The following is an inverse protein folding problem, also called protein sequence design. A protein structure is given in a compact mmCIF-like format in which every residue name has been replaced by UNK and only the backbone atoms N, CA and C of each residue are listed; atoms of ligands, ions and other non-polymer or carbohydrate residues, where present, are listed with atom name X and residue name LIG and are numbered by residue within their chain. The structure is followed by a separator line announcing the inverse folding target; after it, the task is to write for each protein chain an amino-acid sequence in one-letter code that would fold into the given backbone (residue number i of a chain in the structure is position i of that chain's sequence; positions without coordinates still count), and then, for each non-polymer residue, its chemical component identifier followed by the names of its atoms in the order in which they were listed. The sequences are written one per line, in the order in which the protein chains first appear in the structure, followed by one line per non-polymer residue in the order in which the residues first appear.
data_IF_575163015712
#
_entry.id   IF_575163015712
#
_cell.length_a   1.000
_cell.length_b   1.000
_cell.length_c   1.000
_cell.angle_alpha   90.00
_cell.angle_beta   90.00
_cell.angle_gamma   90.00
#
_symmetry.space_group_name_H-M   'P 1'
#
loop_
_entity.id
_entity.type
_entity.pdbx_description
1 polymer ?
#
# COMPACT_ATOMS: atom_id res chain seq x y z
N UNK A 1 -14.77 18.79 -25.03
CA UNK A 1 -13.64 17.78 -24.27
C UNK A 1 -14.76 17.46 -22.96
N UNK A 2 -15.63 16.25 -23.48
CA UNK A 2 -16.68 15.82 -22.26
C UNK A 2 -16.19 15.56 -20.95
N UNK A 3 -16.81 16.31 -19.87
CA UNK A 3 -16.21 15.92 -18.59
C UNK A 3 -16.08 14.48 -18.16
N UNK A 4 -16.64 13.05 -18.88
CA UNK A 4 -16.29 11.87 -18.59
C UNK A 4 -15.23 11.54 -19.18
N UNK A 5 -14.41 12.36 -20.56
CA UNK A 5 -12.89 11.77 -20.84
C UNK A 5 -12.25 12.71 -19.80
N UNK A 6 -13.05 13.80 -19.39
CA UNK A 6 -11.66 14.30 -18.17
C UNK A 6 -11.72 13.34 -16.73
N UNK A 7 -12.48 12.46 -16.44
CA UNK A 7 -12.34 11.71 -15.67
C UNK A 7 -11.44 10.55 -15.87
N UNK A 8 -11.88 10.12 -17.10
CA UNK A 8 -10.98 8.92 -17.37
C UNK A 8 -9.70 9.32 -17.86
N UNK A 9 -8.93 10.36 -18.22
CA UNK A 9 -7.67 10.97 -18.78
C UNK A 9 -6.95 10.83 -17.35
N UNK A 10 -7.60 11.35 -15.97
CA UNK A 10 -6.91 11.63 -14.99
C UNK A 10 -6.90 10.47 -14.06
N UNK A 11 -7.18 9.36 -14.22
CA UNK A 11 -6.95 8.11 -13.81
C UNK A 11 -5.93 7.20 -14.14
N UNK A 12 -5.01 7.64 -15.63
CA UNK A 12 -3.85 6.82 -15.91
C UNK A 12 -2.59 7.85 -16.04
N UNK A 13 -2.36 9.18 -14.99
CA UNK A 13 -1.30 9.75 -15.26
C UNK A 13 -0.56 9.08 -13.84
N UNK A 14 0.88 8.80 -14.01
CA UNK A 14 1.78 8.65 -13.44
C UNK A 14 1.79 9.80 -11.65
N UNK A 15 0.72 9.33 -10.65
CA UNK A 15 0.25 10.17 -9.48
C UNK A 15 1.68 10.33 -8.85
N UNK A 16 2.50 11.50 -9.55
CA UNK A 16 3.81 11.78 -8.75
C UNK A 16 3.62 12.66 -8.02
N UNK A 17 3.63 12.78 -6.49
CA UNK A 17 3.31 13.36 -5.27
C UNK A 17 4.81 13.91 -4.68
N UNK A 18 4.40 15.29 -4.37
CA UNK A 18 5.88 16.39 -4.19
C UNK A 18 6.01 16.07 -2.56
N UNK A 19 5.51 15.05 -1.69
CA UNK A 19 5.01 14.86 -0.13
C UNK A 19 4.67 16.25 0.59
N UNK A 20 3.86 17.30 -0.32
CA UNK A 20 2.67 17.80 0.71
C UNK A 20 1.91 17.01 2.34
N UNK A 21 1.36 15.78 1.98
CA UNK A 21 1.26 15.67 2.74
C UNK A 21 1.81 14.39 3.05
N UNK A 22 2.21 13.95 4.61
CA UNK A 22 3.66 13.01 5.02
C UNK A 22 2.64 12.11 5.96
N UNK A 23 2.06 11.08 5.83
CA UNK A 23 1.56 10.04 7.17
C UNK A 23 2.19 9.89 8.13
N UNK A 24 1.39 9.92 9.14
CA UNK A 24 1.71 9.47 10.59
C UNK A 24 1.60 7.73 10.84
N UNK A 25 3.11 7.39 11.55
CA UNK A 25 2.71 5.98 12.75
C UNK A 25 1.01 6.24 13.09
N UNK A 26 0.61 5.52 13.05
CA UNK A 26 -0.25 4.39 14.03
C UNK A 26 0.35 3.82 15.29
N UNK A 27 0.00 4.51 16.41
CA UNK A 27 0.26 3.94 17.97
C UNK A 27 -1.02 3.49 18.45
N UNK A 28 -0.77 2.27 18.66
CA UNK A 28 -2.19 2.01 19.57
C UNK A 28 -1.78 2.62 21.03
N UNK A 29 -2.82 2.63 21.79
CA UNK A 29 -2.96 3.48 22.83
C UNK A 29 -2.34 2.63 24.02
N UNK A 30 -3.01 1.02 23.87
CA UNK A 30 -2.03 0.24 24.78
C UNK A 30 -0.70 -0.33 23.74
N UNK A 31 0.36 -0.74 24.47
CA UNK A 31 1.31 -1.23 23.56
C UNK A 31 1.08 -2.67 23.49
N UNK A 32 0.28 -3.31 24.30
CA UNK A 32 0.06 -4.54 24.16
C UNK A 32 -1.49 -4.87 22.77
N UNK A 33 -1.96 -3.87 22.17
CA UNK A 33 -2.91 -4.07 21.30
C UNK A 33 -2.40 -4.45 20.29
N UNK A 34 -3.12 -5.82 19.97
CA UNK A 34 -2.60 -5.94 18.65
C UNK A 34 -3.68 -5.69 17.42
N UNK A 35 -2.90 -5.88 15.91
CA UNK A 35 -4.33 -5.54 14.84
C UNK A 35 -5.59 -6.50 15.11
N UNK A 36 -5.26 -7.36 15.59
CA UNK A 36 -6.72 -8.61 16.05
C UNK A 36 -7.51 -7.98 16.81
N UNK A 37 -7.04 -7.40 17.94
CA UNK A 37 -7.35 -6.47 19.42
C UNK A 37 -8.19 -5.66 18.69
N UNK A 38 -7.83 -5.13 18.09
CA UNK A 38 -8.08 -3.30 17.48
C UNK A 38 -9.17 -3.17 16.61
N UNK A 39 -8.88 -4.50 15.30
CA UNK A 39 -9.77 -4.11 14.37
C UNK A 39 -10.37 -5.53 14.19
N UNK A 40 -11.74 -5.44 14.49
CA UNK A 40 -12.49 -6.67 14.18
C UNK A 40 -13.29 -6.58 12.56
N UNK A 41 -13.87 -7.69 12.62
CA UNK A 41 -14.69 -8.37 11.74
C UNK A 41 -15.81 -7.30 11.91
N UNK A 42 -16.17 -6.29 11.11
CA UNK A 42 -17.44 -5.27 10.92
C UNK A 42 -17.97 -5.04 9.57
N UNK A 43 -19.12 -4.82 9.47
CA UNK A 43 -19.69 -4.47 8.32
C UNK A 43 -19.64 -2.84 8.39
N UNK A 44 -19.13 -2.61 6.91
CA UNK A 44 -19.53 -1.43 6.45
C UNK A 44 -20.93 -1.24 5.49
N UNK A 45 -21.80 -0.61 5.83
CA UNK A 45 -22.74 -0.06 5.62
C UNK A 45 -23.67 0.41 4.45
N UNK A 46 -22.06 1.14 3.94
CA UNK A 46 -21.95 2.69 3.02
C UNK A 46 -21.91 1.66 1.37
N UNK A 47 -21.45 0.60 1.71
CA UNK A 47 -20.95 -0.36 0.58
C UNK A 47 -22.32 -0.73 0.28
N UNK A 48 -22.80 -1.37 -1.39
CA UNK A 48 -23.21 -2.12 -1.55
C UNK A 48 -22.76 -3.51 -3.09
N UNK A 49 -23.14 -4.26 -2.04
CA UNK A 49 -23.45 -4.80 -1.25
C UNK A 49 -22.77 -4.54 -0.14
N UNK A 50 -23.40 -4.86 1.04
CA UNK A 50 -22.78 -4.26 2.34
C UNK A 50 -21.22 -5.30 2.21
N UNK A 51 -20.21 -5.08 2.95
CA UNK A 51 -19.00 -5.60 3.10
C UNK A 51 -17.86 -5.68 4.11
N UNK A 52 -17.90 -6.49 4.60
CA UNK A 52 -17.00 -6.84 5.66
C UNK A 52 -15.53 -6.41 5.87
N UNK A 53 -15.04 -5.73 6.74
CA UNK A 53 -13.77 -4.82 7.07
C UNK A 53 -13.35 -5.47 7.93
N UNK A 54 -11.80 -5.26 8.16
CA UNK A 54 -11.16 -5.40 9.49
C UNK A 54 -11.31 -3.51 10.44
N UNK A 55 -12.62 -3.12 10.95
CA UNK A 55 -13.12 -1.51 11.36
C UNK A 55 -12.42 -2.00 13.17
N UNK A 56 -12.27 -0.60 13.24
CA UNK A 56 -11.52 -0.36 14.76
C UNK A 56 -12.88 -0.52 16.06
N UNK A 57 -12.37 -1.01 16.82
CA UNK A 57 -13.52 -1.35 17.65
C UNK A 57 -14.60 -0.47 18.46
N UNK A 58 -13.65 0.66 18.58
CA UNK A 58 -14.30 2.23 19.16
C UNK A 58 -14.12 3.54 17.72
N UNK A 59 -14.03 2.60 16.92
CA UNK A 59 -14.06 4.03 15.44
C UNK A 59 -14.71 3.53 14.00
N UNK A 60 -16.16 3.37 13.77
CA UNK A 60 -16.43 2.62 13.00
C UNK A 60 -15.53 3.41 11.44
N UNK A 61 -15.48 4.50 11.34
CA UNK A 61 -14.84 5.27 10.06
C UNK A 61 -13.12 4.42 9.90
N UNK A 62 -12.86 4.22 10.60
CA UNK A 62 -11.15 3.65 11.02
C UNK A 62 -11.08 2.48 10.67
N UNK A 63 -10.08 1.76 9.07
CA UNK A 63 -10.12 0.42 9.11
C UNK A 63 -9.05 0.27 8.96
N UNK A 64 -8.02 -1.10 8.75
CA UNK A 64 -7.20 -1.80 8.25
C UNK A 64 -7.22 -2.87 7.46
N UNK A 65 -6.05 -2.11 6.78
CA UNK A 65 -5.43 -3.20 5.49
C UNK A 65 -4.25 -3.78 6.12
N UNK A 66 -3.51 -5.25 5.68
CA UNK A 66 -2.01 -5.60 5.72
C UNK A 66 -1.68 -5.78 4.42
N UNK A 67 -0.39 -5.36 4.18
CA UNK A 67 0.72 -5.36 2.79
C UNK A 67 1.86 -6.09 3.28
N UNK A 68 2.31 -6.80 2.44
CA UNK A 68 3.47 -7.58 2.27
C UNK A 68 4.02 -7.56 1.04
N UNK A 69 5.28 -7.44 1.02
CA UNK A 69 6.62 -8.01 -0.40
C UNK A 69 7.12 -8.87 -0.02
N UNK A 70 7.48 -9.61 -0.75
CA UNK A 70 8.42 -10.98 -0.43
C UNK A 70 8.93 -11.14 -1.92
N UNK A 71 10.29 -11.32 -1.66
CA UNK A 71 11.19 -11.82 -3.12
C UNK A 71 12.13 -12.98 -2.34
N UNK A 72 11.52 -13.78 -3.42
CA UNK A 72 12.38 -15.45 -3.57
C UNK A 72 13.56 -15.28 -4.12
N UNK A 73 14.62 -15.61 -3.86
CA UNK A 73 16.44 -15.03 -4.44
C UNK A 73 16.76 -13.91 -3.94
N UNK A 74 16.30 -13.55 -3.18
CA UNK A 74 16.40 -11.54 -2.89
C UNK A 74 17.90 -11.68 -2.81
N UNK A 75 18.83 -10.81 -4.04
CA UNK A 75 19.99 -10.25 -4.05
C UNK A 75 21.09 -11.22 -4.68
N UNK A 76 19.77 -12.59 -5.36
CA UNK A 76 20.65 -13.70 -6.02
C UNK A 76 20.16 -13.55 -7.56
N UNK A 77 20.67 -14.43 -8.41
CA UNK A 77 20.59 -14.35 -9.64
C UNK A 77 19.21 -14.36 -10.55
N UNK A 78 18.45 -15.07 -9.78
CA UNK A 78 17.21 -14.84 -10.52
C UNK A 78 15.81 -14.61 -9.48
N UNK A 79 15.80 -13.32 -8.60
CA UNK A 79 14.89 -12.85 -7.94
C UNK A 79 13.45 -12.90 -8.41
N UNK A 80 12.76 -13.28 -7.94
CA UNK A 80 10.82 -13.15 -7.98
C UNK A 80 10.63 -12.74 -6.81
N UNK A 81 9.84 -11.66 -6.90
CA UNK A 81 8.99 -10.75 -6.17
C UNK A 81 7.15 -10.71 -6.52
N UNK A 82 6.99 -10.55 -5.08
CA UNK A 82 5.04 -10.67 -5.06
C UNK A 82 4.77 -10.06 -4.49
N UNK A 83 3.31 -9.04 -4.43
CA UNK A 83 2.70 -8.43 -3.38
C UNK A 83 1.68 -9.59 -2.88
N UNK A 84 1.56 -8.91 -1.46
CA UNK A 84 0.53 -9.60 -0.79
C UNK A 84 -0.42 -8.40 -0.01
N UNK A 85 -1.76 -8.51 0.15
CA UNK A 85 -2.86 -7.60 0.40
C UNK A 85 -4.07 -8.00 1.13
N UNK A 86 -4.23 -8.08 2.63
CA UNK A 86 -5.17 -8.57 2.79
C UNK A 86 -6.19 -7.57 4.00
N UNK A 87 -7.36 -7.38 2.82
CA UNK A 87 -8.10 -6.03 2.78
C UNK A 87 -9.82 -6.69 4.24
N UNK A 88 -9.87 -7.78 3.99
CA UNK A 88 -11.51 -8.14 4.62
C UNK A 88 -11.28 -9.49 5.31
N UNK A 89 -11.70 -9.79 6.47
CA UNK A 89 -11.45 -10.99 7.03
C UNK A 89 -11.91 -12.45 6.78
N UNK A 90 -12.39 -12.47 5.48
CA UNK A 90 -13.09 -13.55 4.64
C UNK A 90 -12.22 -14.30 3.68
N UNK A 91 -11.95 -15.36 3.74
CA UNK A 91 -11.34 -16.16 2.49
C UNK A 91 -11.03 -15.65 1.33
N UNK A 92 -11.68 -14.72 0.59
CA UNK A 92 -12.08 -14.64 -0.17
C UNK A 92 -11.18 -12.70 -0.28
N UNK A 93 -10.67 -12.26 1.49
CA UNK A 93 -9.88 -11.15 1.72
C UNK A 93 -9.01 -10.42 1.19
N UNK A 94 -8.50 -11.13 0.14
CA UNK A 94 -6.98 -10.75 -0.60
C UNK A 94 -6.70 -10.69 -1.93
N UNK A 95 -5.72 -9.56 -2.07
CA UNK A 95 -4.98 -9.38 -3.57
C UNK A 95 -3.60 -9.81 -3.75
N UNK A 96 -3.16 -10.71 -4.23
CA UNK A 96 -2.10 -11.15 -4.80
C UNK A 96 -1.38 -10.88 -6.34
N UNK A 97 0.12 -10.93 -6.44
CA UNK A 97 0.39 -10.55 -7.60
C UNK A 97 1.47 -10.83 -7.74
N UNK A 98 2.46 -10.77 -8.47
CA UNK A 98 4.34 -10.81 -9.54
C UNK A 98 4.06 -9.56 -9.34
N UNK A 99 5.42 -8.83 -8.53
CA UNK A 99 5.87 -7.82 -8.82
C UNK A 99 6.38 -7.40 -10.46
N UNK A 100 5.68 -6.44 -10.81
CA UNK A 100 5.67 -6.26 -12.22
C UNK A 100 7.49 -5.64 -12.22
N UNK A 101 7.78 -6.25 -13.43
CA UNK A 101 9.63 -5.51 -14.23
C UNK A 101 9.31 -4.53 -14.60
N UNK A 102 8.33 -3.84 -14.99
CA UNK A 102 8.27 -2.25 -14.96
C UNK A 102 7.69 -1.51 -14.13
N UNK A 103 8.76 -0.24 -13.47
CA UNK A 103 8.08 0.82 -12.21
C UNK A 103 6.49 1.57 -13.22
N UNK A 104 6.37 2.44 -12.50
CA UNK A 104 5.16 3.54 -12.95
C UNK A 104 5.28 4.36 -14.14
N UNK A 105 6.87 4.41 -14.24
CA UNK A 105 7.48 4.98 -15.41
C UNK A 105 7.51 4.38 -16.43
N UNK A 106 7.52 3.02 -16.88
CA UNK A 106 7.59 2.17 -18.07
C UNK A 106 8.94 1.46 -17.93
N UNK A 107 10.03 2.00 -16.83
CA UNK A 107 11.40 1.58 -17.00
C UNK A 107 11.11 0.58 -16.54
N UNK A 108 12.15 -0.44 -16.64
CA UNK A 108 12.47 -1.88 -16.03
C UNK A 108 13.26 -1.92 -14.72
N UNK A 109 12.82 -2.30 -13.91
CA UNK A 109 13.49 -2.20 -12.64
C UNK A 109 13.81 -4.08 -11.78
N UNK A 110 14.85 -3.66 -10.88
CA UNK A 110 15.41 -5.30 -9.98
C UNK A 110 14.09 -5.57 -9.46
N UNK A 111 13.70 -7.01 -9.21
CA UNK A 111 13.04 -7.82 -8.32
C UNK A 111 13.49 -7.71 -7.27
N UNK A 112 12.99 -7.13 -6.26
CA UNK A 112 13.46 -6.82 -4.44
C UNK A 112 12.68 -7.01 -3.73
N UNK A 113 12.92 -7.47 -2.40
CA UNK A 113 11.60 -7.77 -1.42
C UNK A 113 11.31 -5.80 -0.78
N UNK A 114 12.40 -5.08 -1.14
CA UNK A 114 11.67 -3.58 -0.39
C UNK A 114 10.29 -3.41 -1.58
N UNK A 115 11.19 -2.96 -2.98
CA UNK A 115 10.28 -2.71 -3.92
C UNK A 115 8.78 -3.77 -4.05
N UNK A 116 8.75 -5.01 -3.38
CA UNK A 116 7.17 -5.29 -3.57
C UNK A 116 6.36 -5.28 -2.35
N UNK A 117 7.39 -5.04 -1.08
CA UNK A 117 6.44 -4.28 -0.17
C UNK A 117 5.99 -2.32 -0.41
N UNK A 118 6.92 -1.68 -1.21
CA UNK A 118 6.11 -0.24 -1.82
C UNK A 118 4.54 -0.68 -2.53
N UNK A 119 4.75 -1.60 -3.69
CA UNK A 119 4.19 -1.54 -4.35
C UNK A 119 2.84 -2.62 -4.18
N UNK A 120 3.03 -2.72 -2.75
CA UNK A 120 1.73 -3.70 -2.37
C UNK A 120 0.96 -2.62 -1.53
N UNK A 121 1.44 -1.54 -0.75
CA UNK A 121 1.07 -0.33 -0.38
C UNK A 121 0.29 0.03 -1.29
N UNK A 122 0.44 0.98 -2.22
CA UNK A 122 0.55 1.29 -3.60
C UNK A 122 -0.91 0.59 -4.30
N UNK A 123 -1.08 -1.05 -4.53
CA UNK A 123 -2.02 -1.47 -5.12
C UNK A 123 -3.33 -1.64 -3.47
N UNK A 124 -3.14 -1.60 -2.42
CA UNK A 124 -3.82 -1.19 -1.45
C UNK A 124 -4.39 0.04 -1.25
N UNK A 125 -3.65 1.02 -1.85
CA UNK A 125 -3.77 2.10 -1.67
C UNK A 125 -4.97 2.88 -3.16
N UNK A 126 -4.32 2.16 -3.96
CA UNK A 126 -5.28 2.19 -5.53
C UNK A 126 -6.55 1.19 -5.66
N UNK A 127 -6.79 0.27 -4.92
CA UNK A 127 -7.50 -1.16 -5.02
C UNK A 127 -8.93 -0.75 -5.26
N UNK A 128 -9.65 0.26 -3.87
CA UNK A 128 -11.43 0.81 -4.04
C UNK A 128 -11.03 2.27 -3.62
N UNK A 129 -12.47 2.97 -3.81
CA UNK A 129 -12.98 4.05 -3.53
C UNK A 129 -13.01 3.73 -1.90
N UNK A 130 -11.89 3.39 -1.02
CA UNK A 130 -12.63 3.52 0.61
C UNK A 130 -13.06 4.51 1.32
N UNK A 131 -13.33 5.44 0.81
CA UNK A 131 -13.89 7.12 1.40
C UNK A 131 -15.07 6.63 0.94
N UNK A 132 -15.93 6.42 -0.42
CA UNK A 132 -17.10 5.50 -0.97
C UNK A 132 -17.99 4.48 -0.07
N UNK A 133 -17.14 3.87 0.71
CA UNK A 133 -17.40 2.98 1.73
C UNK A 133 -17.81 2.94 3.09
N UNK A 134 -17.32 4.84 3.41
CA UNK A 134 -17.91 5.32 4.43
C UNK A 134 -16.61 5.31 5.54
N UNK A 135 -15.43 5.42 5.63
CA UNK A 135 -14.32 5.45 5.88
C UNK A 135 -13.72 6.71 5.38
N UNK A 136 -12.87 7.00 6.92
CA UNK A 136 -12.20 8.53 6.52
C UNK A 136 -10.85 8.34 7.08
N UNK A 137 -10.29 6.77 7.83
CA UNK A 137 -9.24 6.94 8.52
C UNK A 137 -9.03 5.53 7.75
N UNK A 138 -7.75 5.66 7.38
CA UNK A 138 -7.04 4.02 6.67
C UNK A 138 -5.59 3.81 7.53
N UNK A 139 -5.86 2.50 8.01
CA UNK A 139 -4.28 2.06 9.02
C UNK A 139 -3.57 0.67 7.90
N UNK A 140 -2.37 1.01 6.96
CA UNK A 140 -1.89 -0.37 6.85
C UNK A 140 -0.76 -0.55 7.43
N UNK A 141 -1.14 -1.88 7.98
CA UNK A 141 -0.40 -2.64 8.82
C UNK A 141 0.59 -2.91 7.77
N UNK A 142 1.82 -3.29 8.36
CA UNK A 142 3.10 -4.15 7.71
C UNK A 142 4.15 -4.22 8.74
N UNK A 143 5.09 -5.42 8.47
CA UNK A 143 6.36 -5.75 9.15
C UNK A 143 7.38 -4.86 8.38
N UNK A 144 7.07 -4.24 7.52
CA UNK A 144 8.12 -3.28 6.88
C UNK A 144 8.72 -1.99 7.20
N UNK A 145 9.58 -2.36 8.31
CA UNK A 145 10.45 -0.67 8.93
C UNK A 145 11.04 0.08 7.34
N UNK A 146 11.12 -0.46 6.14
CA UNK A 146 11.68 0.24 5.11
C UNK A 146 10.32 1.15 4.45
N UNK A 147 9.10 0.61 4.89
CA UNK A 147 7.81 0.93 4.29
C UNK A 147 7.41 2.28 5.17
N UNK A 148 7.83 1.87 6.41
CA UNK A 148 6.72 2.69 7.30
C UNK A 148 7.83 3.81 8.11
N UNK A 149 9.08 3.87 8.25
CA UNK A 149 10.14 4.69 8.41
C UNK A 149 10.05 5.64 7.37
N UNK A 150 10.33 4.63 5.98
CA UNK A 150 10.60 5.83 4.70
C UNK A 150 9.52 6.89 4.78
N UNK A 151 8.16 6.28 4.67
CA UNK A 151 7.19 7.13 4.37
C UNK A 151 6.45 8.40 5.78
N UNK A 152 6.92 7.99 6.59
CA UNK A 152 6.60 8.70 7.39
C UNK A 152 7.77 9.17 8.19
N UNK A 153 9.13 9.05 7.70
CA UNK A 153 10.01 9.95 8.37
C UNK A 153 11.43 10.34 7.24
N UNK A 154 11.91 9.31 6.73
CA UNK A 154 13.13 9.60 5.97
C UNK A 154 12.89 10.21 4.38
N UNK A 155 11.35 10.11 3.86
CA UNK A 155 11.23 10.94 2.59
C UNK A 155 11.00 12.00 2.86
N UNK A 156 11.21 12.56 3.90
CA UNK A 156 10.97 14.19 4.37
C UNK A 156 12.61 14.91 3.74
N UNK A 157 13.44 13.76 4.42
CA UNK A 157 14.80 14.15 4.19
C UNK A 157 15.50 13.69 2.66
N UNK A 158 14.79 13.21 2.06
CA UNK A 158 14.98 12.73 0.73
C UNK A 158 14.11 13.68 -0.44
N UNK A 159 13.51 14.25 0.09
CA UNK A 159 12.87 15.54 -1.12
C UNK A 159 13.66 16.44 -0.91
N UNK A 160 13.91 17.13 0.55
CA UNK A 160 14.95 18.47 1.12
C UNK A 160 16.36 17.88 0.03
N UNK A 161 16.73 17.05 -0.12
CA UNK A 161 18.33 16.75 -0.76
C UNK A 161 18.25 16.26 -2.23
N UNK A 162 16.79 16.53 -2.87
CA UNK A 162 16.43 16.54 -4.08
C UNK A 162 16.99 14.53 -4.66
N UNK A 163 16.28 13.73 -3.71
CA UNK A 163 16.31 12.38 -3.67
C UNK A 163 17.13 11.81 -3.83
N UNK A 164 18.27 12.33 -2.41
CA UNK A 164 19.88 11.75 -1.72
C UNK A 164 19.34 11.08 -0.98
N UNK A 165 20.30 9.94 -0.86
CA UNK A 165 20.35 9.37 0.81
C UNK A 165 21.56 10.56 1.65
N UNK A 166 22.01 10.31 2.49
CA UNK A 166 22.71 11.16 3.72
C UNK A 166 24.09 10.37 3.33
N UNK A 167 24.47 9.69 2.55
CA UNK A 167 25.95 9.34 1.56
C UNK A 167 25.82 10.17 0.09
N UNK A 168 24.93 10.99 -0.42
CA UNK A 168 24.95 11.50 -1.36
C UNK A 168 24.74 10.51 -2.66
N UNK A 169 23.89 9.21 -2.48
CA UNK A 169 23.85 7.99 -3.54
C UNK A 169 22.24 8.81 -4.03
N UNK A 170 21.59 8.39 -4.96
CA UNK A 170 20.32 8.34 -5.31
C UNK A 170 20.06 7.74 -4.53
N UNK A 171 18.38 7.54 -4.49
CA UNK A 171 17.53 7.03 -3.54
C UNK A 171 16.91 5.88 -4.53
N UNK A 172 16.84 4.88 -3.69
CA UNK A 172 16.17 3.29 -4.43
C UNK A 172 15.14 3.47 -4.48
N UNK A 173 14.63 3.06 -5.44
CA UNK A 173 13.02 2.94 -5.43
C UNK A 173 12.23 4.05 -5.47
N UNK A 174 12.78 5.35 -6.06
CA UNK A 174 12.25 6.52 -5.62
C UNK A 174 10.98 6.73 -6.84
N UNK A 175 10.60 5.86 -7.75
CA UNK A 175 9.24 5.77 -8.85
C UNK A 175 8.23 5.45 -8.33
N UNK A 176 8.30 5.09 -7.28
CA UNK A 176 7.32 3.81 -6.40
C UNK A 176 7.59 4.77 -4.65
N UNK A 177 8.17 5.61 -4.41
CA UNK A 177 7.93 6.81 -3.15
C UNK A 177 7.53 7.83 -3.96
N UNK A 178 7.75 8.52 -5.56
CA UNK A 178 6.77 9.44 -5.62
C UNK A 178 5.49 8.85 -5.75
N UNK A 179 5.18 7.76 -6.44
CA UNK A 179 4.08 7.19 -6.39
C UNK A 179 3.05 6.94 -5.18
N UNK A 180 3.63 6.66 -4.06
CA UNK A 180 3.15 6.44 -2.56
C UNK A 180 3.21 7.76 -2.32
N UNK A 181 3.62 8.85 -2.22
CA UNK A 181 3.38 10.20 -1.76
C UNK A 181 2.06 10.90 -2.36
N UNK A 182 2.13 10.51 -3.69
CA UNK A 182 0.85 10.96 -4.74
C UNK A 182 -0.34 10.42 -4.08
N UNK A 183 -0.87 9.37 -4.14
CA UNK A 183 -1.53 8.57 -3.20
C UNK A 183 -1.63 9.03 -1.60
N UNK A 184 -0.85 9.52 -0.86
CA UNK A 184 -1.19 10.46 0.05
C UNK A 184 -2.00 11.54 0.51
N UNK A 185 -1.41 12.34 -1.08
CA UNK A 185 -1.58 13.56 -1.26
C UNK A 185 -3.14 13.80 -1.77
N UNK A 186 -3.39 12.68 -2.52
CA UNK A 186 -4.99 12.05 -3.18
C UNK A 186 -5.71 12.18 -2.09
N UNK A 187 -5.55 10.86 -1.09
CA UNK A 187 -6.55 10.47 -0.11
C UNK A 187 -6.48 11.22 1.53
N UNK A 188 -5.64 12.42 1.22
CA UNK A 188 -6.02 13.35 1.84
C UNK A 188 -6.80 14.83 1.42
N UNK A 189 -6.81 14.90 0.05
CA UNK A 189 -7.98 15.64 -0.36
C UNK A 189 -9.05 15.23 -0.37
N UNK A 190 -9.21 13.87 -0.39
CA UNK A 190 -10.58 13.07 0.00
C UNK A 190 -11.21 12.71 1.24
N UNK A 191 -10.64 13.59 1.90
CA UNK A 191 -11.05 13.34 3.48
C UNK A 191 -10.39 12.14 3.93
N UNK A 192 -9.31 11.09 3.75
CA UNK A 192 -9.01 10.03 4.24
C UNK A 192 -7.78 10.22 5.09
N UNK A 193 -7.61 10.20 6.13
CA UNK A 193 -6.58 10.06 7.01
C UNK A 193 -5.51 8.53 6.54
N UNK A 194 -4.24 8.67 6.11
CA UNK A 194 -3.49 7.20 5.98
C UNK A 194 -2.75 7.20 7.28
N UNK A 195 -2.60 6.10 8.12
CA UNK A 195 -1.62 6.00 8.69
C UNK A 195 -0.84 4.88 8.88
N UNK A 196 0.37 4.42 9.15
CA UNK A 196 1.52 3.53 9.05
C UNK A 196 1.69 3.04 10.23
N UNK A 197 1.26 0.94 10.61
CA UNK A 197 1.29 0.89 11.95
C UNK A 197 2.93 -0.05 11.65
N UNK A 198 4.01 -0.36 11.79
CA UNK A 198 5.38 -1.33 11.75
C UNK A 198 4.53 -2.59 12.93
N UNK A 199 4.25 -3.54 12.91
CA UNK A 199 3.48 -5.07 13.33
C UNK A 199 4.75 -5.55 13.27
N UNK A 200 5.14 -6.55 13.81
CA UNK A 200 5.60 -8.04 14.26
C UNK A 200 5.01 -8.80 13.00
N UNK A 201 6.32 -9.60 12.49
CA UNK A 201 6.09 -10.11 11.08
C UNK A 201 5.44 -11.62 11.48
N UNK A 202 5.27 -12.06 12.81
CA UNK A 202 3.78 -13.24 13.30
C UNK A 202 2.65 -12.77 12.84
N UNK A 203 2.42 -11.34 13.22
CA UNK A 203 0.99 -11.15 13.11
C UNK A 203 0.62 -10.51 11.48
N UNK A 204 1.66 -10.85 10.46
CA UNK A 204 1.51 -10.35 9.37
C UNK A 204 1.25 -11.67 8.20
N UNK A 205 0.79 -12.80 8.60
CA UNK A 205 1.31 -13.87 8.37
C UNK A 205 0.93 -14.36 6.93
N UNK A 206 -0.60 -14.04 6.64
CA UNK A 206 -1.60 -13.83 5.55
C UNK A 206 -1.29 -12.93 4.89
N UNK A 207 -0.60 -11.93 4.78
CA UNK A 207 -0.71 -11.17 3.90
C UNK A 207 1.17 -11.52 3.43
N UNK A 208 2.22 -12.10 4.29
CA UNK A 208 3.29 -12.83 3.70
C UNK A 208 3.05 -14.53 2.62
N UNK A 209 2.05 -15.03 3.24
CA UNK A 209 1.52 -16.38 2.83
C UNK A 209 1.35 -15.29 1.45
N UNK A 210 0.32 -14.36 0.82
CA UNK A 210 0.20 -14.09 -0.72
C UNK A 210 1.18 -13.82 -1.37
N UNK A 211 1.76 -12.75 -0.90
CA UNK A 211 3.22 -12.29 -1.36
C UNK A 211 3.91 -13.45 -1.61
N UNK A 212 4.72 -14.17 -0.78
CA UNK A 212 5.32 -15.70 -1.19
C UNK A 212 4.51 -16.12 -2.12
N UNK A 213 3.69 -16.47 -2.29
CA UNK A 213 2.50 -17.50 -3.40
C UNK A 213 2.75 -16.40 -4.51
N UNK A 214 2.67 -15.28 -4.50
CA UNK A 214 2.70 -14.05 -6.16
C UNK A 214 4.43 -14.52 -6.71
N UNK A 215 5.04 -14.59 -5.73
CA UNK A 215 6.54 -14.53 -5.97
C UNK A 215 6.89 -15.53 -6.57
N UNK A 216 6.03 -16.89 -6.47
CA UNK A 216 6.66 -18.00 -7.26
C UNK A 216 5.83 -17.85 -8.57
N UNK A 217 4.87 -17.14 -8.62
CA UNK A 217 3.99 -17.10 -10.26
C UNK A 217 5.00 -16.82 -10.95
N UNK A 218 4.55 -16.41 -12.70
CA UNK A 218 5.24 -15.59 -13.37
C UNK A 218 5.29 -14.07 -13.14
N UNK A 219 6.06 -13.24 -13.34
CA UNK A 219 6.42 -12.19 -13.88
C UNK A 219 5.39 -11.48 -14.94
N UNK A 220 4.98 -9.83 -14.02
CA UNK A 220 4.08 -9.65 -15.11
C UNK A 220 5.28 -8.47 -15.96
N UNK A 221 4.76 -8.37 -16.82
CA UNK A 221 5.97 -7.34 -18.02
C UNK A 221 4.97 -5.58 -17.21
N UNK A 222 4.04 -5.07 -17.20
CA UNK A 222 4.24 -3.72 -17.45
C UNK A 222 3.44 -3.47 -15.86
N UNK A 223 3.32 -2.11 -15.17
CA UNK A 223 2.92 -1.63 -14.07
C UNK A 223 1.66 -1.46 -14.60
N UNK A 224 0.91 -1.76 -13.66
CA UNK A 224 -1.20 -1.58 -13.94
C UNK A 224 -1.25 -1.35 -12.54
N UNK A 225 -2.81 -0.49 -12.64
CA UNK A 225 -3.27 -0.43 -11.63
C UNK A 225 -4.44 -1.91 -11.58
N UNK A 226 -4.37 -2.41 -10.14
CA UNK A 226 -4.92 -3.46 -10.03
C UNK A 226 -6.70 -2.45 -9.07
N UNK A 227 -7.70 -2.79 -9.75
CA UNK A 227 -8.91 -2.19 -9.61
C UNK A 227 -10.11 -3.38 -8.73
N UNK A 228 -10.41 -3.57 -7.65
CA UNK A 228 -11.35 -4.24 -7.11
C UNK A 228 -12.48 -3.90 -8.29
N UNK A 229 -13.60 -4.66 -8.39
CA UNK A 229 -14.92 -4.66 -8.94
C UNK A 229 -15.88 -3.98 -7.96
N UNK A 230 -15.78 -2.72 -8.79
CA UNK A 230 -16.96 -1.76 -7.97
C UNK A 230 -18.54 -2.56 -7.58
N UNK A 231 -18.48 -2.72 -6.61
CA UNK A 231 -19.94 -3.47 -6.32
C UNK A 231 -20.57 -2.33 -6.26
#
# INVERSE_FOLDING_TARGET
MSDEERTFDDMTRLRVGIGRVIPTKFHPRNTRDTPRSLFLPGISTNASPHVSRFIHRTNPKQFLIYTDGACLGNGGANPKAGCGIVFKPDDAGYLRFPLENEGPTGEAHPQTSNRAELRAVIAALRFRFWTGEGFNSLVIATDSEYVVEGVTSWVRGWIRRGWKTSMGAGVKNRDLWECLLGEMEKWDSNDMQVQFWRIPRDWNTDADYHARHAASEDTRGSFRDIKGIFV
#
